data_IF_398652122482
#
_entry.id   IF_398652122482
#
_cell.length_a   1.000
_cell.length_b   1.000
_cell.length_c   1.000
_cell.angle_alpha   90.00
_cell.angle_beta   90.00
_cell.angle_gamma   90.00
#
_symmetry.space_group_name_H-M   'P 1'
#
loop_
_entity.id
_entity.type
_entity.pdbx_description
1 polymer ?
#
# COMPACT_ATOMS: atom_id res chain seq x y z
N UNK A 1 -19.54 34.09 -1.11
CA UNK A 1 -18.65 32.79 -1.96
C UNK A 1 -19.20 31.16 -1.71
N UNK A 2 -19.54 30.75 -2.01
CA UNK A 2 -19.66 29.49 -1.90
C UNK A 2 -18.32 28.25 -1.75
N UNK A 3 -18.25 27.92 -0.72
CA UNK A 3 -17.38 27.54 -0.25
C UNK A 3 -17.64 25.30 -0.57
N UNK A 4 -16.64 25.31 -1.64
CA UNK A 4 -17.09 24.28 -1.75
C UNK A 4 -16.90 23.47 -1.04
N UNK A 5 -17.43 21.98 -0.53
CA UNK A 5 -17.15 20.88 0.83
C UNK A 5 -16.04 20.79 0.53
N UNK A 6 -14.74 20.86 1.47
CA UNK A 6 -13.18 20.37 1.07
C UNK A 6 -13.39 18.81 1.05
N UNK A 7 -12.76 18.45 0.12
CA UNK A 7 -12.65 17.22 0.20
C UNK A 7 -11.84 17.18 0.43
N UNK A 8 -11.63 15.39 1.38
CA UNK A 8 -11.01 15.13 2.26
C UNK A 8 -9.68 14.02 1.33
N UNK A 9 -8.64 14.70 1.27
CA UNK A 9 -7.72 14.37 0.83
C UNK A 9 -7.00 13.39 1.21
N UNK A 10 -6.79 11.86 0.81
CA UNK A 10 -6.71 10.84 0.83
C UNK A 10 -5.13 10.62 0.64
N UNK A 11 -4.22 10.09 1.31
CA UNK A 11 -2.31 9.99 0.83
C UNK A 11 -2.66 8.69 0.50
N UNK A 12 -2.05 8.76 -0.75
CA UNK A 12 -1.77 7.44 -1.68
C UNK A 12 -0.64 7.32 -1.95
N UNK A 13 0.12 6.29 -1.70
CA UNK A 13 1.51 5.61 -1.96
C UNK A 13 1.52 5.71 -3.24
N UNK A 14 2.34 6.19 -3.85
CA UNK A 14 3.23 5.51 -5.29
C UNK A 14 4.32 5.72 -5.04
N UNK A 15 5.04 4.59 -5.65
CA UNK A 15 4.26 3.38 -5.66
C UNK A 15 3.29 2.95 -4.98
N UNK A 16 2.52 1.77 -5.05
CA UNK A 16 2.05 1.39 -4.16
C UNK A 16 2.87 0.51 -2.65
N UNK A 17 2.07 0.77 -1.69
CA UNK A 17 2.92 -0.04 -0.72
C UNK A 17 3.03 -0.92 -0.62
N UNK A 18 2.19 -2.18 -1.17
CA UNK A 18 2.08 -3.39 -1.31
C UNK A 18 3.47 -3.67 -2.42
N UNK A 19 3.83 -3.01 -3.68
CA UNK A 19 4.57 -3.04 -4.18
C UNK A 19 5.90 -3.07 -3.62
N UNK A 20 5.93 -1.95 -3.11
CA UNK A 20 7.46 -1.09 -2.52
C UNK A 20 7.71 -2.44 -1.60
N UNK A 21 7.09 -3.41 -0.94
CA UNK A 21 7.59 -3.85 -0.09
C UNK A 21 7.58 -5.12 -0.49
N UNK A 22 7.14 -5.60 -1.81
CA UNK A 22 7.48 -7.08 -2.27
C UNK A 22 8.89 -6.44 -3.14
N UNK A 23 9.23 -5.72 -3.13
CA UNK A 23 10.78 -5.50 -4.13
C UNK A 23 11.56 -5.89 -3.06
N UNK A 24 11.66 -4.80 -2.21
CA UNK A 24 12.41 -5.02 -0.72
C UNK A 24 12.76 -6.36 -0.12
N UNK A 25 11.65 -6.67 -0.19
CA UNK A 25 11.42 -8.29 0.19
C UNK A 25 12.62 -8.96 -0.81
N UNK A 26 12.16 -8.94 -1.83
CA UNK A 26 13.10 -9.40 -3.09
C UNK A 26 14.67 -8.98 -3.33
N UNK A 27 14.86 -8.10 -2.95
CA UNK A 27 16.23 -7.12 -2.37
C UNK A 27 17.23 -7.36 -1.62
N UNK A 28 16.47 -8.03 -0.41
CA UNK A 28 17.14 -8.27 0.66
C UNK A 28 16.91 -10.06 0.65
N UNK A 29 16.39 -10.79 0.18
CA UNK A 29 16.92 -12.00 -0.22
C UNK A 29 15.91 -12.83 0.95
N UNK A 30 14.96 -12.20 1.97
CA UNK A 30 14.68 -13.40 3.02
C UNK A 30 13.52 -12.36 3.68
N UNK A 31 12.96 -12.76 4.15
CA UNK A 31 10.91 -11.95 4.95
C UNK A 31 11.52 -10.50 5.42
N UNK A 32 10.79 -9.99 5.66
CA UNK A 32 10.97 -8.50 5.77
C UNK A 32 10.57 -8.85 7.19
N UNK A 33 10.86 -7.84 8.54
CA UNK A 33 10.59 -8.20 9.69
C UNK A 33 9.27 -6.66 10.21
N UNK A 34 8.75 -6.63 10.89
CA UNK A 34 7.62 -6.07 11.36
C UNK A 34 8.31 -4.56 11.05
N UNK A 35 9.49 -4.27 11.92
CA UNK A 35 10.41 -3.42 11.40
C UNK A 35 10.34 -2.70 10.62
N UNK A 36 10.99 -3.55 9.40
CA UNK A 36 11.11 -2.97 8.08
C UNK A 36 9.97 -2.21 7.53
N UNK A 37 8.77 -2.95 7.73
CA UNK A 37 7.73 -2.89 6.88
C UNK A 37 6.77 -1.74 7.66
N UNK A 38 7.28 -1.21 9.09
CA UNK A 38 6.87 -0.26 9.40
C UNK A 38 7.88 1.28 8.86
N UNK A 39 8.99 1.13 8.67
CA UNK A 39 9.83 1.84 8.02
C UNK A 39 9.77 2.22 7.14
N UNK A 40 9.54 1.05 5.84
CA UNK A 40 9.08 1.55 4.72
C UNK A 40 7.59 1.81 4.37
N UNK A 41 6.66 2.13 5.32
CA UNK A 41 5.32 2.89 5.54
C UNK A 41 5.26 4.20 5.82
N UNK A 42 6.69 4.01 6.54
CA UNK A 42 6.93 5.59 7.50
C UNK A 42 7.42 6.24 5.94
N UNK A 43 8.37 5.81 5.15
CA UNK A 43 8.94 6.26 3.56
C UNK A 43 8.59 6.27 2.90
N UNK A 44 7.05 5.79 2.93
CA UNK A 44 6.50 5.59 1.49
C UNK A 44 6.45 7.06 0.88
N UNK A 45 6.82 7.38 -0.51
CA UNK A 45 6.11 8.88 -0.87
C UNK A 45 4.33 8.20 -1.44
N UNK A 46 3.76 9.84 -1.02
CA UNK A 46 2.17 9.45 -0.85
C UNK A 46 2.38 10.97 -2.00
N UNK A 47 1.09 10.99 -2.37
CA UNK A 47 0.21 12.08 -2.99
C UNK A 47 -1.10 12.11 -2.45
N UNK A 48 -1.53 13.32 -1.73
CA UNK A 48 -2.48 13.35 -1.17
C UNK A 48 -3.52 13.90 -2.77
N UNK A 49 -4.73 13.03 -2.37
CA UNK A 49 -5.74 13.27 -3.51
C UNK A 49 -7.03 12.90 -3.11
N UNK A 50 -7.95 13.54 -3.90
CA UNK A 50 -9.33 13.70 -3.31
C UNK A 50 -9.31 11.95 -3.57
N UNK A 51 -11.02 11.30 -2.89
CA UNK A 51 -11.20 10.35 -2.74
C UNK A 51 -11.38 9.61 -4.46
N UNK A 52 -12.52 10.95 -5.51
CA UNK A 52 -12.15 10.01 -6.49
C UNK A 52 -11.11 10.05 -7.41
N UNK A 53 -9.79 10.63 -7.24
CA UNK A 53 -8.56 10.40 -7.95
C UNK A 53 -7.88 9.01 -7.28
N UNK A 54 -8.29 9.01 -5.79
CA UNK A 54 -7.88 7.65 -5.25
C UNK A 54 -8.40 6.50 -5.79
N UNK A 55 -9.97 6.38 -6.20
CA UNK A 55 -10.48 5.51 -6.67
C UNK A 55 -10.15 5.11 -8.28
N UNK A 56 -9.81 6.00 -8.76
CA UNK A 56 -9.33 6.08 -10.32
C UNK A 56 -7.82 5.02 -9.97
N UNK A 57 -6.99 5.59 -9.08
CA UNK A 57 -5.79 5.01 -8.55
C UNK A 57 -5.79 3.33 -8.76
N UNK A 58 -7.36 3.23 -7.92
CA UNK A 58 -6.83 1.84 -7.05
C UNK A 58 -7.47 0.83 -8.54
N UNK A 59 -8.55 1.58 -9.26
CA UNK A 59 -9.23 0.64 -10.24
C UNK A 59 -8.13 0.56 -11.70
N UNK A 60 -7.38 1.64 -11.66
CA UNK A 60 -5.90 1.22 -12.38
C UNK A 60 -5.48 0.10 -12.36
N UNK A 61 -4.82 0.08 -10.79
CA UNK A 61 -4.40 -0.88 -10.08
C UNK A 61 -4.93 -2.40 -10.34
N UNK A 62 -5.45 -1.95 -10.42
CA UNK A 62 -6.75 -3.51 -10.07
C UNK A 62 -6.39 -4.57 -9.19
N UNK A 63 -6.42 -3.48 -8.01
CA UNK A 63 -6.06 -4.17 -6.35
C UNK A 63 -6.25 -2.76 -5.63
N UNK A 64 -6.60 -2.76 -4.06
CA UNK A 64 -6.51 -2.15 -3.40
C UNK A 64 -4.80 -2.75 -2.83
N UNK A 65 -4.43 -1.14 -2.08
CA UNK A 65 -2.91 -1.34 -1.64
C UNK A 65 -3.43 -1.30 0.05
N UNK A 66 -2.24 -1.85 0.47
CA UNK A 66 -2.46 -2.01 1.82
C UNK A 66 -2.70 -1.15 3.24
N UNK A 67 -3.40 -1.49 4.05
CA UNK A 67 -3.81 0.32 5.19
C UNK A 67 -2.47 0.45 5.83
N UNK A 68 -2.24 1.56 5.60
CA UNK A 68 -1.05 1.85 5.90
C UNK A 68 -1.17 1.53 7.93
N UNK A 69 -2.71 1.70 8.37
CA UNK A 69 -2.35 1.76 9.81
C UNK A 69 -2.05 -0.01 10.51
N UNK A 70 -2.76 -0.58 9.42
CA UNK A 70 -2.40 -1.91 9.87
C UNK A 70 -1.55 -3.12 8.70
N UNK A 71 -0.69 -2.20 8.62
CA UNK A 71 0.13 -2.79 7.17
C UNK A 71 0.97 -3.50 7.63
N UNK A 72 1.46 -4.06 8.75
CA UNK A 72 2.33 -5.35 9.30
C UNK A 72 1.36 -6.58 9.20
N UNK A 73 -0.18 -6.64 9.80
CA UNK A 73 -0.96 -7.54 9.40
C UNK A 73 -1.32 -7.57 7.72
N UNK A 74 -1.61 -6.51 6.99
CA UNK A 74 -1.99 -6.82 5.78
C UNK A 74 -0.98 -7.66 5.20
N UNK A 75 0.42 -7.21 5.07
CA UNK A 75 1.44 -7.80 4.56
C UNK A 75 1.42 -9.26 4.61
N UNK A 76 0.98 -9.59 6.21
CA UNK A 76 1.73 -11.08 6.34
C UNK A 76 0.71 -11.69 5.60
N UNK A 77 -0.98 -11.33 5.61
CA UNK A 77 -1.83 -12.01 4.65
C UNK A 77 -1.83 -11.59 3.38
N UNK A 78 -0.71 -10.77 2.66
CA UNK A 78 -0.75 -10.71 1.45
C UNK A 78 0.35 -11.44 0.98
N UNK A 79 1.42 -12.05 1.88
CA UNK A 79 1.88 -13.04 1.17
C UNK A 79 1.53 -14.38 1.90
N UNK A 80 1.02 -14.61 2.73
CA UNK A 80 0.19 -15.64 3.08
C UNK A 80 -0.32 -16.01 1.65
N UNK A 81 -1.21 -15.37 1.04
CA UNK A 81 -2.46 -15.29 -0.13
C UNK A 81 -1.58 -15.92 -1.35
N UNK A 82 -0.51 -15.36 -1.22
CA UNK A 82 0.23 -15.40 -2.39
C UNK A 82 0.93 -17.11 -1.94
N UNK A 83 1.37 -17.47 -1.72
CA UNK A 83 2.34 -18.61 -0.84
C UNK A 83 1.23 -19.87 -1.29
N UNK A 84 -0.03 -19.28 -0.72
CA UNK A 84 -1.33 -20.65 -1.08
C UNK A 84 -1.54 -20.51 -2.76
N UNK A 85 -1.20 -19.50 -3.09
CA UNK A 85 -1.78 -19.49 -4.72
C UNK A 85 -0.34 -20.30 -5.25
N UNK A 86 0.42 -20.22 -5.00
CA UNK A 86 1.77 -20.88 -5.58
C UNK A 86 1.60 -22.39 -4.97
N UNK A 87 1.19 -22.86 -4.22
CA UNK A 87 1.24 -24.39 -4.27
C UNK A 87 0.36 -24.72 -5.35
N UNK A 88 1.04 -25.99 -5.42
CA UNK A 88 0.33 -26.96 -6.32
C UNK A 88 -0.79 -27.80 -6.06
#
# INVERSE_FOLDING_TARGET
>A
MQETPQEQLILTPVPALVAVLWNLEKAKGSPLTEHEVITARDNAACIAMPLTAHRAVVAERGYSDLDPENVWQEWLAFKGSIEENEQP
#
